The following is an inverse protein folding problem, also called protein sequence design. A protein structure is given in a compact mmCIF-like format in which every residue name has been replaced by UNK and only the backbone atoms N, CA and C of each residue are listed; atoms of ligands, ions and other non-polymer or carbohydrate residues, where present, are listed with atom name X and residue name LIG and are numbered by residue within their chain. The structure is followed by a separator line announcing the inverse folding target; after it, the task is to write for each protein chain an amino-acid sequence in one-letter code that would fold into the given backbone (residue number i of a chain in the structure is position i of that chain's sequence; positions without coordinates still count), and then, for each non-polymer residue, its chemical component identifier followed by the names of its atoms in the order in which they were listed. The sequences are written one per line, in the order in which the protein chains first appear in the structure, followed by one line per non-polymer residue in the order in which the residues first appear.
data_IF_392409804428
#
_entry.id   IF_392409804428
#
_cell.length_a   1.000
_cell.length_b   1.000
_cell.length_c   1.000
_cell.angle_alpha   90.00
_cell.angle_beta   90.00
_cell.angle_gamma   90.00
#
_symmetry.space_group_name_H-M   'P 1'
#
loop_
_entity.id
_entity.type
_entity.pdbx_description
1 polymer ?
#
# COMPACT_ATOMS: atom_id res chain seq x y z
N UNK A 1 -21.08 2.82 -2.14
CA UNK A 1 -20.05 1.78 -1.59
C UNK A 1 -20.22 0.31 -2.14
N UNK A 2 -19.44 -0.59 -3.53
CA UNK A 2 -19.08 -1.39 -3.71
C UNK A 2 -18.22 -2.22 -2.74
N UNK A 3 -17.05 -2.25 -2.31
CA UNK A 3 -16.27 -2.90 -1.03
C UNK A 3 -16.81 -2.65 0.03
N UNK A 4 -16.86 -4.09 0.75
CA UNK A 4 -17.31 -3.60 2.63
C UNK A 4 -16.02 -3.96 2.71
N UNK A 5 -15.94 -2.56 4.34
CA UNK A 5 -15.24 -2.60 5.24
C UNK A 5 -15.05 -2.76 6.45
N UNK A 6 -15.25 -3.73 6.86
CA UNK A 6 -15.45 -4.60 8.08
C UNK A 6 -13.86 -3.91 9.26
N UNK A 7 -14.71 -3.07 10.11
CA UNK A 7 -13.62 -2.80 10.95
C UNK A 7 -13.45 -3.21 12.61
N UNK A 8 -12.67 -3.97 12.99
CA UNK A 8 -12.01 -4.93 14.07
C UNK A 8 -11.91 -4.33 15.63
N UNK A 9 -11.56 -3.16 15.07
CA UNK A 9 -11.41 -1.49 16.23
C UNK A 9 -11.18 -0.20 15.55
N UNK A 10 -11.77 0.81 15.81
CA UNK A 10 -11.34 2.04 15.60
C UNK A 10 -9.84 3.00 16.18
N UNK A 11 -8.67 2.45 15.62
CA UNK A 11 -7.61 3.68 16.78
C UNK A 11 -7.94 4.94 16.71
N UNK A 12 -7.15 5.16 17.65
CA UNK A 12 -7.46 7.18 17.66
C UNK A 12 -5.87 7.12 16.73
N UNK A 13 -5.64 7.68 15.87
CA UNK A 13 -4.07 7.93 15.59
C UNK A 13 -4.36 9.59 14.86
N UNK A 14 -3.05 9.81 15.19
CA UNK A 14 -2.64 11.28 15.13
C UNK A 14 -1.78 11.18 13.41
N UNK A 15 -2.21 11.97 12.39
CA UNK A 15 -1.91 12.16 11.03
C UNK A 15 -1.49 11.10 10.70
N UNK A 16 -1.72 9.96 10.45
CA UNK A 16 -0.84 8.36 9.94
C UNK A 16 -0.34 8.72 9.10
N UNK A 17 1.25 8.25 8.75
CA UNK A 17 1.50 7.76 7.35
C UNK A 17 0.80 6.14 7.06
N UNK A 18 0.57 6.63 5.80
CA UNK A 18 0.28 5.42 4.84
C UNK A 18 1.37 4.63 4.20
N UNK A 19 1.80 3.23 4.18
CA UNK A 19 2.36 2.36 3.36
C UNK A 19 1.66 1.43 2.85
N UNK A 20 1.49 1.28 1.47
CA UNK A 20 0.81 0.40 0.65
C UNK A 20 1.54 -0.43 0.08
N UNK A 21 1.17 -1.43 0.29
CA UNK A 21 2.22 -2.87 -0.05
C UNK A 21 1.45 -4.01 -0.59
N UNK A 22 0.64 -3.69 -1.35
CA UNK A 22 0.07 -5.09 -2.54
C UNK A 22 0.56 -5.98 -3.20
N UNK A 23 -0.10 -7.01 -3.52
CA UNK A 23 0.98 -7.81 -4.34
C UNK A 23 1.24 -7.24 -6.11
N UNK A 24 2.47 -7.29 -6.75
CA UNK A 24 2.82 -6.47 -7.29
C UNK A 24 4.05 -7.14 -8.47
N UNK A 25 4.99 -6.15 -9.47
CA UNK A 25 5.96 -6.91 -9.89
C UNK A 25 6.95 -7.21 -9.13
N UNK A 26 7.84 -8.29 -8.71
CA UNK A 26 8.25 -9.26 -7.86
C UNK A 26 7.72 -9.17 -6.59
N UNK A 27 6.45 -8.89 -6.22
CA UNK A 27 6.31 -8.87 -4.74
C UNK A 27 6.80 -8.00 -3.98
N UNK A 28 7.84 -7.07 -4.50
CA UNK A 28 8.98 -6.38 -3.83
C UNK A 28 8.05 -5.28 -2.70
N UNK A 29 7.02 -4.52 -3.20
CA UNK A 29 6.43 -3.73 -2.02
C UNK A 29 5.40 -4.26 -1.16
N UNK A 30 4.86 -5.57 -1.46
CA UNK A 30 4.53 -6.55 -0.45
C UNK A 30 5.40 -6.89 0.32
N UNK A 31 6.62 -7.53 0.08
CA UNK A 31 7.59 -8.42 1.18
C UNK A 31 7.99 -7.15 2.06
N UNK A 32 8.47 -5.98 1.58
CA UNK A 32 9.08 -4.57 2.53
C UNK A 32 7.73 -4.15 3.44
N UNK A 33 6.44 -4.52 3.11
CA UNK A 33 5.47 -3.90 3.80
C UNK A 33 5.24 -4.57 5.20
N UNK A 34 4.95 -6.26 4.62
CA UNK A 34 4.68 -7.17 5.12
C UNK A 34 5.80 -7.79 6.35
N UNK A 35 7.03 -7.29 5.96
CA UNK A 35 8.18 -7.43 7.07
C UNK A 35 7.96 -6.55 7.78
N UNK A 36 7.98 -5.07 7.88
CA UNK A 36 7.88 -4.03 8.19
C UNK A 36 6.76 -4.05 9.22
N UNK A 37 5.35 -4.80 8.68
CA UNK A 37 4.31 -4.52 10.03
C UNK A 37 4.25 -5.23 10.61
N UNK A 38 4.94 -7.14 10.23
CA UNK A 38 5.30 -8.09 11.18
C UNK A 38 6.51 -8.08 12.65
N UNK A 39 7.39 -7.12 11.76
CA UNK A 39 8.48 -7.25 12.72
C UNK A 39 8.29 -5.89 13.59
N UNK A 40 7.21 -4.94 13.33
CA UNK A 40 7.19 -4.02 14.17
C UNK A 40 5.40 -4.50 15.18
N UNK A 41 5.11 -5.36 14.87
CA UNK A 41 4.00 -5.96 15.53
C UNK A 41 2.24 -5.26 15.16
N UNK A 42 2.57 -4.68 14.09
CA UNK A 42 0.98 -3.94 13.65
C UNK A 42 0.04 -4.60 13.86
N UNK A 43 -0.71 -4.24 14.66
CA UNK A 43 -2.37 -4.54 14.86
C UNK A 43 -3.28 -4.11 13.47
N UNK A 44 -3.75 -5.54 13.21
CA UNK A 44 -5.25 -5.74 11.90
C UNK A 44 -6.48 -4.70 13.10
N UNK A 45 -6.37 -3.79 12.42
CA UNK A 45 -7.74 -3.42 12.68
C UNK A 45 -8.74 -2.89 11.67
N UNK A 46 -8.51 -3.26 10.59
CA UNK A 46 -9.95 -3.47 9.67
C UNK A 46 -9.53 -4.35 8.25
N UNK A 47 -10.59 -4.78 7.48
CA UNK A 47 -10.41 -5.79 6.41
C UNK A 47 -11.42 -5.19 5.26
N UNK A 48 -10.87 -5.45 3.95
CA UNK A 48 -12.06 -4.70 3.02
C UNK A 48 -11.77 -5.92 1.75
N UNK A 49 -13.00 -6.32 1.51
CA UNK A 49 -13.87 -7.06 0.61
C UNK A 49 -14.55 -6.46 -0.90
N UNK A 50 -13.88 -7.08 -1.52
CA UNK A 50 -14.61 -6.36 -2.92
C UNK A 50 -15.10 -7.07 -4.01
N UNK A 51 -16.02 -6.97 -4.78
CA UNK A 51 -16.40 -7.77 -5.97
C UNK A 51 -15.36 -7.43 -6.93
N UNK A 52 -14.32 -6.87 -6.70
CA UNK A 52 -13.16 -6.72 -7.79
C UNK A 52 -12.12 -7.29 -7.71
N UNK A 53 -12.13 -8.06 -6.18
CA UNK A 53 -11.24 -9.12 -6.48
C UNK A 53 -11.33 -10.34 -7.19
N UNK A 54 -10.44 -10.87 -7.66
CA UNK A 54 -10.25 -12.29 -8.01
C UNK A 54 -11.28 -13.51 -7.15
N UNK A 55 -12.19 -14.12 -8.22
CA UNK A 55 -13.45 -14.55 -7.92
C UNK A 55 -13.29 -15.99 -7.32
N UNK A 56 -11.78 -16.41 -6.36
CA UNK A 56 -11.75 -17.43 -5.65
C UNK A 56 -11.45 -16.91 -3.78
N UNK A 57 -11.39 -18.47 -3.41
CA UNK A 57 -11.19 -18.63 -1.73
C UNK A 57 -9.63 -18.82 -2.06
N UNK A 58 -8.88 -18.54 -1.03
CA UNK A 58 -7.29 -19.32 -0.37
C UNK A 58 -7.67 -19.74 0.49
N UNK A 59 -6.90 -21.23 0.48
CA UNK A 59 -6.34 -21.81 1.43
C UNK A 59 -5.18 -22.01 2.11
N UNK A 60 -5.28 -22.08 3.81
CA UNK A 60 -4.66 -21.92 4.73
C UNK A 60 -3.97 -22.89 4.54
N UNK A 61 -2.68 -22.94 5.62
CA UNK A 61 -1.84 -24.16 6.11
C UNK A 61 -2.74 -25.37 6.53
N UNK A 62 -3.74 -24.77 7.18
CA UNK A 62 -4.75 -25.98 8.19
C UNK A 62 -5.71 -26.52 7.21
N UNK A 63 -6.05 -25.80 6.10
CA UNK A 63 -6.89 -26.20 5.05
C UNK A 63 -8.57 -25.59 5.44
N UNK A 64 -8.15 -24.32 5.78
CA UNK A 64 -9.11 -23.10 6.23
C UNK A 64 -9.34 -22.09 4.38
N UNK A 65 -10.67 -22.04 4.37
CA UNK A 65 -10.89 -21.50 3.48
C UNK A 65 -11.26 -19.35 3.96
N UNK A 66 -10.36 -18.57 3.37
CA UNK A 66 -9.82 -17.74 3.28
C UNK A 66 -10.70 -16.52 2.14
N UNK A 67 -11.22 -15.71 2.39
CA UNK A 67 -11.79 -15.14 1.35
C UNK A 67 -10.47 -14.02 0.84
N UNK A 68 -10.27 -13.92 -0.45
CA UNK A 68 -9.23 -12.57 -1.02
C UNK A 68 -9.45 -10.87 -0.45
N UNK A 69 -8.68 -10.30 0.22
CA UNK A 69 -9.17 -9.40 1.13
C UNK A 69 -7.62 -8.00 0.91
N UNK A 70 -8.14 -6.75 0.82
CA UNK A 70 -7.26 -6.29 1.50
C UNK A 70 -7.20 -6.03 2.87
N UNK A 71 -6.37 -5.83 3.89
CA UNK A 71 -6.10 -5.82 5.34
C UNK A 71 -5.55 -4.38 6.07
N UNK A 72 -5.92 -4.02 6.47
CA UNK A 72 -5.34 -2.59 7.40
C UNK A 72 -4.86 -2.72 8.72
N UNK A 73 -3.54 -2.89 8.97
CA UNK A 73 -3.00 -2.62 9.66
C UNK A 73 -2.74 -1.18 10.45
N UNK A 74 -2.30 -1.29 12.26
CA UNK A 74 -2.11 0.40 12.15
C UNK A 74 -0.60 -0.34 13.14
N UNK A 75 0.52 0.87 13.27
CA UNK A 75 1.33 1.11 14.53
C UNK A 75 0.62 2.67 15.11
N UNK A 76 1.49 2.41 16.41
CA UNK A 76 1.36 3.56 16.89
C UNK A 76 2.54 4.36 17.43
N UNK A 77 2.88 5.84 17.70
CA UNK A 77 4.01 6.29 18.20
C UNK A 77 5.30 5.39 17.93
N UNK A 78 5.65 5.48 16.90
CA UNK A 78 6.90 4.41 16.19
C UNK A 78 8.13 5.87 16.04
N UNK A 79 9.16 4.81 16.60
CA UNK A 79 10.26 5.90 16.58
C UNK A 79 10.67 7.19 17.17
N UNK A 80 12.00 8.33 17.07
CA UNK A 80 12.09 9.51 17.26
C UNK A 80 10.95 10.69 17.14
N UNK A 81 10.28 10.53 15.92
CA UNK A 81 9.32 11.34 15.56
C UNK A 81 7.95 11.23 15.90
N UNK A 82 6.98 9.86 16.93
CA UNK A 82 6.10 9.24 17.63
C UNK A 82 5.35 9.31 16.80
N UNK A 83 5.62 8.71 15.43
CA UNK A 83 4.68 8.57 14.16
C UNK A 83 3.13 7.27 14.67
N UNK A 84 2.81 7.68 13.63
CA UNK A 84 1.48 7.01 13.34
C UNK A 84 1.50 6.53 12.08
N UNK A 85 1.02 5.08 11.80
CA UNK A 85 1.19 4.00 10.40
C UNK A 85 0.36 3.57 10.34
N UNK A 86 -0.60 3.59 9.30
CA UNK A 86 -1.54 2.62 8.49
C UNK A 86 -0.06 2.02 7.63
N UNK A 87 -0.88 0.43 7.10
CA UNK A 87 -0.39 -0.44 6.34
C UNK A 87 -1.69 -0.67 5.61
N UNK A 88 -1.45 -0.55 4.48
CA UNK A 88 -2.44 -1.43 3.28
C UNK A 88 -2.08 -2.65 2.85
N UNK A 89 -2.57 -3.96 3.29
CA UNK A 89 -1.92 -5.26 2.76
C UNK A 89 -2.88 -5.66 2.42
N UNK A 90 -2.77 -7.33 1.59
CA UNK A 90 -3.39 -8.22 1.01
C UNK A 90 -3.05 -8.94 0.13
N UNK A 91 -3.61 -9.73 -0.30
CA UNK A 91 -3.50 -11.15 -1.48
C UNK A 91 -3.43 -10.78 -2.71
N UNK A 92 -4.30 -9.35 -2.95
CA UNK A 92 -4.70 -9.14 -4.55
C UNK A 92 -4.54 -7.62 -4.43
N UNK A 93 -4.40 -7.25 -5.67
CA UNK A 93 -4.82 -5.96 -6.12
C UNK A 93 -6.79 -5.80 -7.15
N UNK A 94 -7.25 -5.39 -7.18
CA UNK A 94 -8.80 -5.30 -7.91
C UNK A 94 -8.01 -6.02 -9.28
N UNK A 95 -8.73 -6.77 -10.29
CA UNK A 95 -8.50 -6.92 -11.40
C UNK A 95 -8.70 -6.36 -12.62
N UNK A 96 -9.67 -5.49 -12.60
CA UNK A 96 -9.87 -4.62 -13.69
C UNK A 96 -8.95 -3.11 -13.47
N UNK A 97 -9.29 -2.35 -14.81
CA UNK A 97 -8.97 -0.28 -14.63
C UNK A 97 -10.05 -0.21 -13.78
N UNK A 98 -11.86 -0.31 -14.04
CA UNK A 98 -12.37 0.05 -12.84
C UNK A 98 -12.18 -0.13 -11.53
N UNK A 99 -12.16 -1.44 -11.77
CA UNK A 99 -12.44 -2.27 -10.10
C UNK A 99 -11.18 -1.49 -9.05
N UNK A 100 -10.05 -1.49 -10.10
CA UNK A 100 -8.27 -0.69 -9.34
C UNK A 100 -9.22 0.68 -8.67
N UNK A 101 -9.42 1.83 -10.08
CA UNK A 101 -9.85 2.72 -9.49
C UNK A 101 -10.88 2.75 -8.37
N UNK A 102 -11.95 1.60 -8.64
CA UNK A 102 -13.43 1.70 -7.66
C UNK A 102 -12.80 1.69 -5.88
N UNK A 103 -11.91 0.23 -5.97
CA UNK A 103 -11.49 -0.15 -4.68
C UNK A 103 -10.69 1.23 -3.96
N UNK A 104 -9.43 1.74 -4.77
CA UNK A 104 -8.70 2.94 -3.97
C UNK A 104 -9.46 3.88 -3.70
N UNK A 105 -10.41 4.78 -4.44
CA UNK A 105 -11.29 5.68 -4.11
C UNK A 105 -11.74 5.39 -3.14
N UNK A 106 -12.41 4.25 -2.90
CA UNK A 106 -13.43 3.89 -1.40
C UNK A 106 -12.60 3.84 -0.40
N UNK A 107 -11.45 3.57 -0.16
CA UNK A 107 -10.27 3.33 0.88
C UNK A 107 -9.66 4.80 1.02
N UNK A 108 -9.64 5.48 0.07
CA UNK A 108 -9.23 7.09 0.31
C UNK A 108 -10.31 7.53 0.90
N UNK A 109 -11.67 7.33 0.57
CA UNK A 109 -13.01 8.38 0.96
C UNK A 109 -13.07 7.65 2.55
N UNK A 110 -13.35 6.51 2.47
CA UNK A 110 -14.36 5.73 4.20
C UNK A 110 -12.97 5.43 5.23
N UNK A 111 -11.93 5.71 4.72
CA UNK A 111 -10.50 5.15 5.55
C UNK A 111 -9.74 6.25 5.99
N UNK A 112 -8.89 7.09 4.86
CA UNK A 112 -7.64 7.53 4.70
C UNK A 112 -8.24 9.40 5.21
N UNK A 113 -9.29 9.55 4.93
CA UNK A 113 -9.54 10.82 4.77
C UNK A 113 -10.08 11.00 6.23
N UNK A 114 -10.68 9.85 6.82
CA UNK A 114 -11.40 9.62 7.94
C UNK A 114 -10.22 9.71 8.85
N UNK A 115 -8.88 9.18 8.84
CA UNK A 115 -7.94 9.48 10.06
C UNK A 115 -6.78 10.25 9.77
N UNK A 116 -7.14 11.30 8.83
CA UNK A 116 -6.66 12.48 8.18
C UNK A 116 -5.22 11.84 7.75
N UNK A 117 -4.47 10.60 6.96
CA UNK A 117 -3.89 10.69 6.45
C UNK A 117 -3.00 11.65 5.94
N UNK A 118 -1.42 11.69 6.36
CA UNK A 118 -0.76 13.04 6.05
C UNK A 118 0.26 12.51 5.01
N UNK A 119 0.42 11.42 5.14
CA UNK A 119 1.58 10.90 3.32
C UNK A 119 1.20 9.95 3.29
N UNK A 120 1.27 9.17 1.84
CA UNK A 120 1.13 7.84 1.39
C UNK A 120 2.86 7.48 0.76
N UNK A 121 3.01 6.65 1.09
CA UNK A 121 4.20 5.87 0.61
C UNK A 121 3.69 4.52 -0.23
N UNK A 122 3.68 4.64 -1.29
CA UNK A 122 3.40 3.61 -2.09
C UNK A 122 4.57 2.49 -2.80
N UNK A 123 4.53 1.44 -2.39
CA UNK A 123 5.92 0.54 -2.71
C UNK A 123 5.55 -0.68 -3.89
N UNK A 124 6.66 -1.03 -4.62
CA UNK A 124 6.27 -1.32 -5.73
C UNK A 124 7.34 -2.22 -6.18
N UNK A 125 7.13 -2.83 -7.19
CA UNK A 125 8.84 -3.53 -8.41
C UNK A 125 8.74 -2.90 -9.67
N UNK A 126 10.09 -2.39 -9.56
CA UNK A 126 10.08 -2.43 -11.16
C UNK A 126 10.68 -3.38 -11.54
N UNK A 127 10.35 -4.48 -12.96
CA UNK A 127 10.91 -4.94 -13.79
C UNK A 127 11.47 -4.69 -14.77
N UNK A 128 12.86 -4.75 -14.64
CA UNK A 128 13.66 -4.23 -15.59
C UNK A 128 14.28 -5.42 -16.51
N UNK A 129 13.64 -6.69 -16.53
CA UNK A 129 13.68 -7.70 -17.73
C UNK A 129 15.17 -8.03 -17.67
N UNK A 130 16.24 -7.90 -17.00
CA UNK A 130 17.36 -8.11 -17.07
C UNK A 130 17.78 -7.92 -15.58
N UNK A 131 18.93 -8.70 -15.21
CA UNK A 131 19.39 -9.00 -13.93
C UNK A 131 20.27 -7.73 -13.63
N UNK A 132 20.11 -7.29 -12.45
CA UNK A 132 20.60 -6.11 -11.67
C UNK A 132 21.36 -6.47 -10.73
N UNK A 133 22.92 -6.11 -10.98
CA UNK A 133 23.70 -6.73 -9.97
C UNK A 133 23.58 -5.35 -8.76
N UNK A 134 23.41 -4.24 -8.97
CA UNK A 134 23.02 -3.16 -7.46
C UNK A 134 21.79 -2.08 -7.83
N UNK A 135 20.60 -3.31 -6.96
CA UNK A 135 19.17 -2.68 -7.20
C UNK A 135 19.38 -1.19 -6.73
N UNK A 136 18.81 -0.61 -7.51
CA UNK A 136 18.72 0.92 -7.03
C UNK A 136 16.94 1.31 -6.66
N UNK A 137 16.36 2.58 -5.91
CA UNK A 137 15.29 2.81 -5.27
C UNK A 137 14.98 4.17 -6.36
N UNK A 138 13.90 3.51 -7.21
CA UNK A 138 13.42 4.85 -7.75
C UNK A 138 12.31 5.09 -7.50
N UNK A 139 12.06 6.55 -7.52
CA UNK A 139 11.05 7.26 -6.77
C UNK A 139 10.16 8.41 -7.49
N UNK A 140 8.92 8.56 -7.46
CA UNK A 140 8.10 9.46 -8.11
C UNK A 140 7.42 9.90 -6.91
N UNK A 141 7.07 11.27 -6.99
CA UNK A 141 6.46 12.66 -6.22
C UNK A 141 5.28 13.26 -6.46
N UNK A 142 4.38 13.40 -5.87
CA UNK A 142 3.13 14.19 -6.23
C UNK A 142 3.84 15.63 -6.08
N UNK A 143 4.69 16.45 -5.23
CA UNK A 143 5.07 17.01 -4.82
C UNK A 143 6.67 17.42 -4.98
N UNK A 144 7.41 18.62 -5.03
CA UNK A 144 8.81 19.04 -4.89
C UNK A 144 8.86 19.04 -3.77
N UNK A 145 8.65 18.85 -2.47
CA UNK A 145 8.88 19.17 -1.12
C UNK A 145 9.58 17.82 -0.66
N UNK A 146 8.20 16.81 -1.32
CA UNK A 146 8.75 14.79 -0.90
C UNK A 146 9.48 14.21 -1.42
N UNK A 147 9.51 15.30 -2.72
CA UNK A 147 10.72 14.79 -3.76
C UNK A 147 12.50 14.98 -2.82
N UNK A 148 12.09 16.42 -2.59
CA UNK A 148 13.49 16.79 -1.80
C UNK A 148 13.88 16.42 -0.57
N UNK A 149 12.80 15.47 0.58
CA UNK A 149 12.66 15.24 1.61
C UNK A 149 13.64 13.91 0.69
N UNK A 150 12.86 12.96 0.28
CA UNK A 150 13.67 11.57 -0.05
C UNK A 150 14.78 10.83 -1.16
N UNK A 151 15.37 12.31 -1.61
CA UNK A 151 16.68 12.07 -2.19
C UNK A 151 18.21 11.94 -1.39
N UNK A 152 17.93 12.81 -0.07
CA UNK A 152 19.02 12.28 0.67
C UNK A 152 18.76 10.96 1.23
N UNK A 153 17.95 9.99 0.91
CA UNK A 153 17.56 8.51 1.69
C UNK A 153 17.80 7.79 0.78
N UNK A 154 18.22 8.32 -0.41
CA UNK A 154 19.16 7.57 -1.79
C UNK A 154 17.76 6.84 -2.87
N UNK A 155 17.27 7.75 -2.69
CA UNK A 155 15.91 7.85 -3.96
C UNK A 155 16.14 8.32 -4.55
N UNK A 156 16.43 7.48 -6.16
CA UNK A 156 16.51 8.55 -7.48
C UNK A 156 15.23 8.83 -8.10
N UNK A 157 15.00 10.06 -8.61
CA UNK A 157 13.86 10.41 -9.43
C UNK A 157 14.71 10.83 -10.38
N UNK A 158 14.25 9.73 -11.28
CA UNK A 158 14.90 9.58 -12.99
C UNK A 158 13.81 10.36 -13.59
N UNK A 159 14.07 11.73 -14.70
CA UNK A 159 12.87 12.34 -15.40
C UNK A 159 12.20 10.95 -16.34
N UNK A 160 11.13 10.46 -16.78
CA UNK A 160 10.64 9.50 -17.55
C UNK A 160 10.83 8.19 -17.30
N UNK A 161 10.99 7.58 -15.91
CA UNK A 161 11.31 6.06 -15.28
C UNK A 161 10.45 6.52 -14.44
N UNK A 162 9.27 4.97 -14.22
CA UNK A 162 9.90 4.15 -15.09
C UNK A 162 9.11 4.50 -16.67
N UNK A 163 9.23 3.97 -17.67
CA UNK A 163 8.54 4.91 -19.30
C UNK A 163 7.61 4.02 -18.90
N UNK A 164 6.64 2.81 -18.45
CA UNK A 164 5.67 2.82 -18.49
C UNK A 164 4.65 2.70 -18.07
N UNK A 165 5.03 4.08 -16.40
CA UNK A 165 4.12 4.65 -15.78
C UNK A 165 4.41 3.87 -14.47
N UNK A 166 3.80 4.28 -13.14
CA UNK A 166 3.26 3.06 -12.24
C UNK A 166 1.57 2.38 -12.18
N UNK A 167 1.65 1.51 -12.58
CA UNK A 167 0.42 1.15 -12.57
C UNK A 167 0.08 0.33 -11.00
N UNK A 168 -1.50 0.35 -11.25
CA UNK A 168 -2.33 -0.47 -9.56
C UNK A 168 -2.34 0.39 -8.63
N UNK A 169 -2.45 0.00 -7.65
CA UNK A 169 -2.73 0.78 -6.35
C UNK A 169 -2.04 1.96 -6.29
N UNK A 170 -0.89 1.49 -6.42
CA UNK A 170 0.18 2.22 -6.16
C UNK A 170 0.16 3.51 -6.73
N UNK A 171 -0.24 3.28 -8.25
CA UNK A 171 -0.19 4.65 -8.94
C UNK A 171 -1.42 5.26 -8.74
N UNK A 172 -2.50 4.73 -8.38
CA UNK A 172 -4.14 5.39 -8.50
C UNK A 172 -3.89 5.94 -7.21
N UNK A 173 -3.46 5.55 -5.99
CA UNK A 173 -3.52 6.28 -4.66
C UNK A 173 -2.61 7.72 -4.84
N UNK A 174 -1.75 7.19 -5.82
CA UNK A 174 -0.66 9.00 -5.81
C UNK A 174 -1.63 9.50 -6.77
N UNK A 175 -2.35 9.36 -7.42
CA UNK A 175 -3.31 10.18 -8.36
C UNK A 175 -4.47 10.79 -7.72
N UNK A 176 -4.76 9.69 -6.60
CA UNK A 176 -6.01 10.47 -5.63
C UNK A 176 -5.39 11.45 -4.45
N UNK A 177 -3.78 11.13 -4.14
CA UNK A 177 -3.35 12.26 -3.38
C UNK A 177 -3.56 13.87 -3.33
#
# INVERSE_FOLDING_TARGET
MESVIRYFEEPELDRPVLVEGLPGVGNVGKVVADFIADKLGAKHFATVMSKYFPPQILIDPNGIAIPPTNELYYLKDVGESHLDVIFLLGDFQAVTPDGQFTVCKELMEEVFLKYDVSTIFTLGGYGTGQMVETPRVLGAATDMDTKTKLEPYGVSFVPGEPAAGIVGASGVLLGLA
#
